data_IF_746774548913
#
_entry.id   IF_746774548913
#
_cell.length_a   1.000
_cell.length_b   1.000
_cell.length_c   1.000
_cell.angle_alpha   90.00
_cell.angle_beta   90.00
_cell.angle_gamma   90.00
#
_symmetry.space_group_name_H-M   'P 1'
#
loop_
_entity.id
_entity.type
_entity.pdbx_description
1 polymer ?
#
# COMPACT_ATOMS: atom_id res chain seq x y z
N UNK A 1 -19.76 41.74 -7.70
CA UNK A 1 -19.76 41.24 -6.25
C UNK A 1 -20.49 39.62 -6.06
N UNK A 2 -21.72 39.50 -7.26
CA UNK A 2 -22.05 38.28 -7.29
C UNK A 2 -20.90 37.16 -8.20
N UNK A 3 -19.99 37.69 -8.64
CA UNK A 3 -19.24 37.11 -9.49
C UNK A 3 -17.85 36.53 -9.18
N UNK A 4 -17.38 37.72 -8.14
CA UNK A 4 -16.57 37.59 -7.33
C UNK A 4 -16.78 36.26 -6.39
N UNK A 5 -18.01 36.42 -5.45
CA UNK A 5 -17.99 34.93 -4.68
C UNK A 5 -18.21 33.82 -5.22
N UNK A 6 -18.81 33.79 -6.64
CA UNK A 6 -18.79 32.13 -7.58
C UNK A 6 -17.42 32.10 -7.76
N UNK A 7 -16.02 32.93 -8.48
CA UNK A 7 -14.86 32.65 -8.25
C UNK A 7 -14.13 31.91 -7.37
N UNK A 8 -14.39 32.52 -6.18
CA UNK A 8 -14.12 32.42 -5.07
C UNK A 8 -14.44 30.64 -4.52
N UNK A 9 -15.69 30.85 -4.73
CA UNK A 9 -16.30 29.26 -4.55
C UNK A 9 -15.37 28.43 -4.90
N UNK A 10 -15.28 28.16 -6.68
CA UNK A 10 -15.15 27.44 -7.68
C UNK A 10 -13.72 26.82 -7.22
N UNK A 11 -12.83 27.79 -6.70
CA UNK A 11 -11.03 27.91 -6.63
C UNK A 11 -11.68 27.04 -5.15
N UNK A 12 -11.85 27.53 -4.08
CA UNK A 12 -11.92 26.27 -3.03
C UNK A 12 -12.20 25.07 -3.21
N UNK A 13 -13.43 24.76 -4.09
CA UNK A 13 -14.19 23.67 -4.13
C UNK A 13 -12.91 22.45 -5.10
N UNK A 14 -11.69 23.08 -5.73
CA UNK A 14 -11.40 22.30 -6.91
C UNK A 14 -10.16 22.11 -6.03
N UNK A 15 -9.23 22.60 -5.22
CA UNK A 15 -8.75 22.14 -4.14
C UNK A 15 -8.90 21.04 -3.48
N UNK A 16 -10.13 21.31 -2.91
CA UNK A 16 -10.95 20.08 -1.91
C UNK A 16 -10.56 18.63 -2.54
N UNK A 17 -11.40 19.02 -3.94
CA UNK A 17 -11.11 17.94 -4.67
C UNK A 17 -9.90 17.09 -5.27
N UNK A 18 -8.97 17.84 -5.58
CA UNK A 18 -7.39 17.57 -6.04
C UNK A 18 -6.90 16.53 -4.61
N UNK A 19 -6.89 17.50 -3.55
CA UNK A 19 -6.45 16.64 -2.52
C UNK A 19 -7.07 15.46 -2.13
N UNK A 20 -8.16 15.59 -1.88
CA UNK A 20 -8.90 14.04 -1.90
C UNK A 20 -8.82 12.56 -2.63
N UNK A 21 -8.29 12.98 -4.57
CA UNK A 21 -8.01 12.26 -5.30
C UNK A 21 -6.54 11.54 -4.79
N UNK A 22 -5.41 12.25 -4.18
CA UNK A 22 -4.48 12.36 -4.08
C UNK A 22 -3.83 11.17 -3.07
N UNK A 23 -5.09 10.24 -2.57
CA UNK A 23 -4.60 9.33 -1.25
C UNK A 23 -5.21 8.71 -1.58
N UNK A 24 -5.84 7.74 -2.39
CA UNK A 24 -7.13 6.49 -2.55
C UNK A 24 -6.58 5.46 -3.62
N UNK A 25 -5.69 6.05 -4.59
CA UNK A 25 -5.35 4.97 -5.87
C UNK A 25 -4.55 4.08 -5.80
N UNK A 26 -4.62 2.85 -5.99
CA UNK A 26 -3.25 1.90 -6.52
C UNK A 26 -3.24 2.11 -7.22
N UNK A 27 -1.96 1.87 -7.65
CA UNK A 27 -1.22 2.64 -9.15
C UNK A 27 -0.49 1.16 -9.87
N UNK A 28 -0.83 0.82 -10.76
CA UNK A 28 0.03 -0.41 -11.51
C UNK A 28 1.18 0.16 -12.10
N UNK A 29 2.36 -0.81 -11.97
CA UNK A 29 3.46 0.07 -12.21
C UNK A 29 4.52 -1.76 -12.86
N UNK A 30 4.50 -2.26 -14.08
CA UNK A 30 5.11 -3.14 -14.45
C UNK A 30 3.90 -4.33 -13.98
N UNK A 31 4.22 -5.42 -13.64
CA UNK A 31 3.37 -6.43 -13.17
C UNK A 31 3.08 -6.25 -11.64
N UNK A 32 2.71 -5.25 -11.18
CA UNK A 32 2.60 -4.80 -9.53
C UNK A 32 1.51 -3.61 -9.56
N UNK A 33 1.20 -3.74 -8.40
CA UNK A 33 -0.18 -3.06 -8.40
C UNK A 33 0.78 -2.36 -6.82
N UNK A 34 1.05 -0.79 -6.20
CA UNK A 34 0.72 -0.55 -4.97
C UNK A 34 0.51 0.77 -4.58
N UNK A 35 0.74 1.27 -3.60
CA UNK A 35 -0.30 2.25 -3.11
C UNK A 35 0.59 2.67 -1.67
N UNK A 36 0.68 3.81 -0.78
CA UNK A 36 0.53 4.11 0.03
C UNK A 36 -0.09 3.74 1.50
N UNK A 37 0.07 4.12 2.68
CA UNK A 37 -0.76 3.80 3.44
C UNK A 37 -1.35 5.39 3.87
N UNK A 38 -2.12 5.18 4.51
CA UNK A 38 -2.90 6.69 5.04
C UNK A 38 -1.89 7.92 5.74
N UNK A 39 -1.45 7.14 6.07
CA UNK A 39 -0.51 8.34 6.91
C UNK A 39 1.23 8.68 5.88
N UNK A 40 0.91 7.90 4.57
CA UNK A 40 2.43 8.01 4.01
C UNK A 40 3.42 7.61 4.27
N UNK A 41 3.27 7.06 5.56
CA UNK A 41 4.57 6.21 5.85
C UNK A 41 4.95 5.04 5.37
N UNK A 42 4.04 4.75 4.34
CA UNK A 42 4.61 2.72 4.07
C UNK A 42 4.08 2.79 2.86
N UNK A 43 4.47 2.12 1.87
CA UNK A 43 4.48 1.39 0.49
C UNK A 43 3.74 0.26 0.76
N UNK A 44 3.20 -0.18 -0.01
CA UNK A 44 2.31 -1.47 0.16
C UNK A 44 2.41 -2.30 -1.41
N UNK A 45 2.88 -2.86 -2.18
CA UNK A 45 2.80 -3.79 -3.32
C UNK A 45 2.63 -5.32 -2.96
N UNK A 46 1.69 -5.07 -4.43
CA UNK A 46 1.34 -6.50 -4.63
C UNK A 46 1.64 -7.02 -5.96
N UNK A 47 2.00 -8.59 -6.03
CA UNK A 47 1.75 -9.41 -7.28
C UNK A 47 1.21 -9.96 -7.25
N UNK A 48 1.16 -10.93 -8.26
CA UNK A 48 0.23 -12.42 -8.22
C UNK A 48 0.68 -13.23 -7.13
N UNK A 49 1.98 -13.20 -6.85
CA UNK A 49 2.64 -14.37 -6.06
C UNK A 49 3.36 -13.81 -4.72
N UNK A 50 3.38 -12.22 -4.89
CA UNK A 50 3.85 -11.65 -3.59
C UNK A 50 3.36 -10.38 -2.58
N UNK A 51 3.53 -10.05 -1.71
CA UNK A 51 2.78 -9.35 -0.76
C UNK A 51 4.00 -8.25 0.13
N UNK A 52 3.90 -7.08 -0.28
CA UNK A 52 5.35 -6.46 0.62
C UNK A 52 4.80 -5.19 0.91
N UNK A 53 5.22 -4.91 2.09
CA UNK A 53 5.36 -3.24 2.76
C UNK A 53 6.32 -3.30 3.35
N UNK A 54 6.88 -1.48 2.80
CA UNK A 54 8.10 -0.78 2.27
C UNK A 54 7.68 0.15 3.42
N UNK A 55 8.55 0.20 4.71
CA UNK A 55 9.01 1.53 5.38
C UNK A 55 9.27 2.38 4.53
N UNK A 56 9.34 3.86 5.07
CA UNK A 56 10.38 5.15 4.35
C UNK A 56 10.65 5.62 5.75
N UNK A 57 11.61 4.64 6.71
CA UNK A 57 12.54 5.29 7.63
C UNK A 57 13.94 4.17 7.13
N UNK A 58 14.45 4.77 8.24
CA UNK A 58 16.18 4.08 7.85
C UNK A 58 15.85 2.70 9.09
N UNK A 59 16.72 1.54 8.12
CA UNK A 59 17.23 0.41 9.17
C UNK A 59 18.45 0.34 9.11
N UNK A 60 19.23 -0.69 10.21
CA UNK A 60 20.69 -0.95 10.38
C UNK A 60 20.47 -2.25 9.86
N UNK A 61 19.94 -3.03 9.64
CA UNK A 61 19.91 -4.55 9.25
C UNK A 61 20.17 -5.14 7.65
N UNK A 62 21.18 -6.03 7.44
CA UNK A 62 20.91 -5.98 6.45
C UNK A 62 20.15 -7.68 5.67
N UNK A 63 20.50 -8.49 6.80
CA UNK A 63 19.88 -10.29 6.88
C UNK A 63 18.52 -9.69 6.82
N UNK A 64 18.07 -10.87 6.15
CA UNK A 64 16.59 -11.59 6.13
C UNK A 64 16.40 -11.97 7.58
N UNK A 65 15.01 -11.64 8.16
CA UNK A 65 14.96 -12.08 10.00
C UNK A 65 13.50 -12.69 9.34
N UNK A 66 13.23 -13.49 10.17
CA UNK A 66 12.03 -14.37 10.31
C UNK A 66 10.80 -13.13 11.24
N UNK A 67 9.79 -12.81 10.36
CA UNK A 67 8.81 -11.84 11.08
C UNK A 67 7.46 -12.73 10.82
N UNK A 68 6.69 -11.63 11.29
CA UNK A 68 4.82 -11.40 10.86
C UNK A 68 4.15 -10.64 10.40
N UNK A 69 3.30 -10.94 9.53
CA UNK A 69 2.47 -9.34 9.57
C UNK A 69 1.16 -10.06 9.12
N UNK A 70 0.11 -9.11 9.85
CA UNK A 70 -1.00 -9.32 10.48
C UNK A 70 -2.29 -8.32 9.01
N UNK A 71 -3.28 -9.14 8.78
CA UNK A 71 -3.18 -8.39 7.46
C UNK A 71 -5.40 -8.91 8.08
N UNK A 72 -5.84 -7.85 8.46
CA UNK A 72 -7.04 -7.73 9.01
C UNK A 72 -7.35 -8.71 10.03
N UNK A 73 -6.57 -8.65 10.97
CA UNK A 73 -6.29 -10.11 11.96
C UNK A 73 -5.80 -11.32 11.88
N UNK A 74 -5.54 -11.72 10.76
CA UNK A 74 -5.16 -12.80 10.34
C UNK A 74 -3.57 -12.42 10.24
N UNK A 75 -2.92 -13.78 10.31
CA UNK A 75 -1.52 -13.47 10.68
C UNK A 75 -0.68 -14.42 10.27
N UNK A 76 0.49 -13.79 8.76
CA UNK A 76 1.20 -14.49 8.08
C UNK A 76 2.37 -14.48 8.40
N UNK A 77 3.27 -15.38 7.90
CA UNK A 77 4.59 -15.49 8.07
C UNK A 77 5.42 -14.89 6.95
N UNK A 78 6.19 -14.14 7.56
CA UNK A 78 7.08 -12.92 6.52
C UNK A 78 8.79 -13.17 6.59
N UNK A 79 8.97 -12.26 5.77
CA UNK A 79 10.62 -11.84 6.23
C UNK A 79 10.76 -10.68 6.13
N UNK A 80 11.72 -9.71 6.97
CA UNK A 80 12.16 -8.60 7.40
C UNK A 80 13.51 -8.27 7.12
N UNK A 81 13.53 -7.37 5.71
CA UNK A 81 14.99 -7.57 5.19
C UNK A 81 15.10 -5.50 5.49
N UNK A 82 16.38 -5.08 5.65
CA UNK A 82 16.69 -3.68 5.38
C UNK A 82 17.52 -3.85 4.19
N UNK A 83 16.96 -3.26 3.65
CA UNK A 83 16.95 -3.34 1.69
C UNK A 83 18.20 -2.22 1.56
N UNK A 84 19.67 -2.36 1.35
CA UNK A 84 21.00 -1.60 0.92
C UNK A 84 20.57 -1.00 -0.53
N UNK A 85 20.16 -1.64 -1.36
CA UNK A 85 19.66 -1.15 -2.90
C UNK A 85 18.75 0.50 -2.58
N UNK A 86 17.72 0.16 -1.47
CA UNK A 86 16.89 1.60 -1.07
C UNK A 86 17.73 2.12 -0.13
N UNK A 87 18.50 2.40 0.17
CA UNK A 87 19.09 3.21 0.94
C UNK A 87 19.27 2.37 2.84
N UNK A 88 18.87 1.41 2.61
CA UNK A 88 18.56 0.87 4.17
C UNK A 88 17.12 1.00 4.80
N UNK A 89 16.25 0.74 3.30
CA UNK A 89 14.79 1.25 3.62
C UNK A 89 14.23 -0.52 4.11
N UNK A 90 13.37 -0.94 5.90
CA UNK A 90 13.30 -1.68 5.67
C UNK A 90 11.98 -2.51 4.84
N UNK A 91 12.09 -3.88 4.68
CA UNK A 91 11.13 -4.52 3.60
C UNK A 91 10.55 -5.21 4.19
N UNK A 92 8.96 -5.77 4.30
CA UNK A 92 8.72 -6.93 5.03
C UNK A 92 7.73 -7.63 3.70
N UNK A 93 8.01 -8.68 3.42
CA UNK A 93 7.68 -9.66 1.89
C UNK A 93 7.76 -11.03 2.78
N UNK A 94 5.74 -11.37 2.23
CA UNK A 94 5.62 -12.85 2.04
C UNK A 94 6.09 -13.21 0.83
N UNK A 95 7.20 -14.27 1.08
CA UNK A 95 7.59 -14.97 -0.12
C UNK A 95 7.45 -16.07 -0.18
N UNK A 96 6.39 -16.98 0.51
CA UNK A 96 5.53 -17.90 0.23
C UNK A 96 4.32 -17.64 -0.45
N UNK A 97 4.24 -18.16 -1.91
CA UNK A 97 3.00 -17.92 -3.11
C UNK A 97 1.76 -17.89 -2.48
N UNK A 98 1.80 -19.42 -1.75
CA UNK A 98 0.39 -19.78 -0.83
C UNK A 98 -0.39 -18.97 0.13
N UNK A 99 0.41 -18.39 0.87
CA UNK A 99 0.14 -17.34 1.64
C UNK A 99 0.16 -16.17 1.26
N UNK A 100 1.29 -15.65 0.55
CA UNK A 100 1.15 -14.06 -0.31
C UNK A 100 -0.64 -14.31 -1.01
N UNK A 101 -0.82 -15.00 -1.51
CA UNK A 101 -2.28 -14.90 -2.09
C UNK A 101 -3.47 -14.95 -1.18
N UNK A 102 -3.29 -15.76 -0.22
CA UNK A 102 -4.33 -15.73 1.01
C UNK A 102 -3.90 -14.47 1.59
N UNK A 103 -3.14 -14.28 1.72
CA UNK A 103 -2.98 -12.49 2.27
C UNK A 103 -3.69 -11.10 1.29
N UNK A 104 -3.56 -11.62 -0.22
CA UNK A 104 -4.13 -10.16 -0.67
C UNK A 104 -5.77 -10.66 -0.56
N UNK A 105 -5.81 -11.59 -0.67
CA UNK A 105 -7.64 -12.24 -0.37
C UNK A 105 -8.00 -11.15 0.76
N UNK A 106 -7.05 -11.52 1.77
CA UNK A 106 -7.59 -11.10 3.18
C UNK A 106 -7.48 -9.39 2.93
N UNK A 107 -6.56 -9.06 2.36
CA UNK A 107 -7.04 -7.48 1.82
C UNK A 107 -8.11 -7.10 1.49
N UNK A 108 -8.37 -7.49 0.99
CA UNK A 108 -9.37 -7.15 -0.46
C UNK A 108 -10.60 -7.20 0.35
N UNK A 109 -10.59 -7.78 1.71
CA UNK A 109 -11.90 -7.72 2.21
C UNK A 109 -12.81 -6.79 3.25
N UNK A 110 -11.51 -5.61 3.17
CA UNK A 110 -12.39 -4.57 3.73
C UNK A 110 -11.88 -3.40 3.23
N UNK A 111 -12.49 -2.01 3.12
CA UNK A 111 -12.19 -1.27 2.10
C UNK A 111 -10.87 -0.76 3.11
N UNK A 112 -10.80 -0.52 4.09
CA UNK A 112 -9.72 0.22 5.05
C UNK A 112 -9.10 -1.09 5.66
N UNK A 113 -8.39 -1.89 4.72
CA UNK A 113 -7.50 -2.79 5.40
C UNK A 113 -6.40 -2.73 6.66
N UNK A 114 -6.32 -3.01 7.51
CA UNK A 114 -5.67 -2.98 8.76
C UNK A 114 -4.40 -4.45 8.21
N UNK A 115 -3.17 -3.43 8.50
CA UNK A 115 -1.59 -4.67 8.43
C UNK A 115 -0.99 -3.79 9.84
N UNK A 116 -0.42 -4.97 10.27
CA UNK A 116 0.35 -5.30 11.33
C UNK A 116 1.64 -5.45 11.10
N UNK A 117 2.81 -4.50 11.06
CA UNK A 117 3.90 -4.61 10.58
C UNK A 117 4.90 -3.63 11.33
N UNK A 118 5.95 -3.61 11.57
CA UNK A 118 7.16 -3.24 12.06
C UNK A 118 6.12 -2.65 13.46
N UNK A 119 5.83 -3.35 14.22
CA UNK A 119 4.97 -3.24 15.31
C UNK A 119 3.85 -2.09 15.42
N UNK A 120 3.26 -1.71 14.24
CA UNK A 120 2.24 -0.38 14.12
C UNK A 120 1.51 -0.58 13.37
N UNK A 121 -0.26 -0.65 13.12
CA UNK A 121 -0.96 -0.74 12.65
C UNK A 121 -1.47 0.79 11.61
N UNK A 122 -1.12 -0.35 10.08
CA UNK A 122 -0.93 0.43 9.05
C UNK A 122 -2.16 0.23 8.29
N UNK A 123 -3.04 1.56 7.78
CA UNK A 123 -4.34 1.41 7.44
C UNK A 123 -4.03 1.71 5.95
N UNK A 124 -4.78 0.74 5.12
CA UNK A 124 -4.35 0.88 3.51
C UNK A 124 -5.97 0.96 2.72
N UNK A 125 -6.33 2.27 1.82
CA UNK A 125 -7.79 2.00 1.11
C UNK A 125 -7.36 0.74 0.32
N UNK A 126 -8.70 0.03 -0.01
CA UNK A 126 -8.37 -0.88 -0.95
C UNK A 126 -9.62 -1.17 -1.94
N UNK A 127 -10.24 0.35 -2.37
CA UNK A 127 -11.29 0.58 -3.04
C UNK A 127 -10.57 0.45 -5.00
N UNK A 128 -9.57 0.30 -5.11
CA UNK A 128 -9.18 0.49 -6.49
C UNK A 128 -8.22 -0.74 -6.94
N UNK A 129 -8.13 -1.42 -5.91
CA UNK A 129 -7.55 -2.75 -5.54
C UNK A 129 -7.34 -3.83 -6.65
N UNK A 130 -8.77 -4.48 -7.28
CA UNK A 130 -9.24 -5.00 -8.06
C UNK A 130 -9.24 -4.38 -9.83
N UNK A 131 -9.44 -3.08 -9.66
CA UNK A 131 -9.07 -2.73 -11.10
C UNK A 131 -7.65 -2.96 -11.34
N UNK A 132 -6.61 -2.56 -10.14
CA UNK A 132 -5.18 -2.48 -10.80
C UNK A 132 -4.67 -4.00 -10.94
N UNK A 133 -5.11 -4.95 -10.08
CA UNK A 133 -5.17 -6.25 -9.93
C UNK A 133 -5.14 -6.50 -11.74
N UNK A 134 -6.43 -6.13 -12.40
CA UNK A 134 -6.99 -6.71 -13.38
C UNK A 134 -6.45 -5.77 -14.69
N UNK A 135 -5.93 -4.36 -14.12
CA UNK A 135 -4.96 -4.27 -15.45
C UNK A 135 -3.76 -4.66 -15.56
N UNK A 136 -3.20 -5.09 -14.32
CA UNK A 136 -1.84 -5.82 -14.21
C UNK A 136 -2.15 -7.74 -15.06
N UNK A 137 -3.01 -8.36 -14.94
CA UNK A 137 -3.27 -9.19 -15.63
C UNK A 137 -3.16 -9.05 -17.04
N UNK A 138 -4.05 -8.23 -17.14
CA UNK A 138 -4.30 -8.08 -19.09
C UNK A 138 -3.35 -7.46 -19.98
N UNK A 139 -2.38 -7.40 -19.20
CA UNK A 139 -1.02 -7.04 -20.09
C UNK A 139 0.03 -8.10 -20.04
N UNK A 140 -0.20 -9.45 -19.40
CA UNK A 140 0.46 -10.56 -19.28
C UNK A 140 -0.16 -11.47 -21.10
#
# INVERSE_FOLDING_TARGET
>A
MKLFKNIVFAIVTTLAFVSTQAQANWMARGNNCYTYSEDGRYQIGISDRSLVVMGQFQCRAHYPMSDTVGINGRVYQALNICSPDMRLIPVISLANTDQAASAIASLKEARRARIRAFNETIIVNTDDIQACANSVAAVR
#
